data_IF_226147241520
#
_entry.id   IF_226147241520
#
_cell.length_a   1.000
_cell.length_b   1.000
_cell.length_c   1.000
_cell.angle_alpha   90.00
_cell.angle_beta   90.00
_cell.angle_gamma   90.00
#
_symmetry.space_group_name_H-M   'P 1'
#
loop_
_entity.id
_entity.type
_entity.pdbx_description
1 polymer ?
#
# COMPACT_ATOMS: atom_id res chain seq x y z
N UNK A 1 -0.68 -16.11 2.18
CA UNK A 1 0.10 -14.90 2.22
C UNK A 1 -1.18 -13.57 2.33
N UNK A 2 -0.80 -12.78 2.60
CA UNK A 2 -1.57 -11.99 3.53
C UNK A 2 -1.09 -10.15 2.83
N UNK A 3 -1.64 -9.63 1.99
CA UNK A 3 -1.08 -8.50 1.36
C UNK A 3 -1.06 -7.09 2.43
N UNK A 4 -0.59 -6.35 2.58
CA UNK A 4 -0.16 -5.18 3.66
C UNK A 4 -0.33 -4.12 2.85
N UNK A 5 -0.72 -2.74 3.74
CA UNK A 5 -0.78 -1.66 3.24
C UNK A 5 -0.08 -0.71 3.96
N UNK A 6 1.27 0.11 3.09
CA UNK A 6 1.90 1.37 3.88
C UNK A 6 1.03 2.45 3.37
N UNK A 7 1.15 3.48 4.09
CA UNK A 7 0.53 4.83 3.58
C UNK A 7 1.85 5.61 4.14
N UNK A 8 2.39 6.87 2.84
CA UNK A 8 3.32 7.70 2.90
C UNK A 8 2.92 9.10 2.11
N UNK A 9 2.27 9.84 3.19
CA UNK A 9 1.62 11.31 2.51
C UNK A 9 0.52 10.80 1.91
N UNK A 10 0.39 11.04 0.83
CA UNK A 10 -1.36 10.63 0.14
C UNK A 10 -1.08 9.79 -0.83
N UNK A 11 -0.04 8.91 -0.91
CA UNK A 11 0.49 7.15 -1.47
C UNK A 11 -0.37 6.34 -0.47
N UNK A 12 -0.58 5.20 -1.36
CA UNK A 12 -0.88 4.65 -0.40
C UNK A 12 -0.34 3.16 -1.13
N UNK A 13 0.58 2.02 -0.70
CA UNK A 13 1.65 1.53 -1.50
C UNK A 13 1.22 -0.06 -0.91
N UNK A 14 0.49 -1.19 -2.01
CA UNK A 14 -0.29 -2.38 -1.77
C UNK A 14 1.34 -3.26 -1.67
N UNK A 15 1.07 -4.06 -0.87
CA UNK A 15 2.49 -5.24 -1.14
C UNK A 15 2.13 -6.36 -0.60
N UNK A 16 3.06 -7.53 -0.89
CA UNK A 16 2.92 -8.70 0.11
C UNK A 16 3.91 -8.71 0.30
N UNK A 17 4.45 -9.30 1.32
CA UNK A 17 5.91 -9.97 1.89
C UNK A 17 6.19 -11.26 0.98
N UNK A 18 6.96 -11.58 0.83
CA UNK A 18 7.68 -12.80 0.74
C UNK A 18 9.32 -13.07 1.35
N UNK A 19 9.82 -14.14 1.23
CA UNK A 19 10.72 -14.76 2.00
C UNK A 19 12.06 -13.85 2.50
N UNK A 20 12.76 -13.18 1.20
CA UNK A 20 13.64 -11.92 1.30
C UNK A 20 13.17 -10.75 0.47
N UNK A 21 12.27 -10.73 0.06
CA UNK A 21 11.51 -9.45 -0.69
C UNK A 21 9.98 -9.44 -0.57
N UNK A 22 9.57 -8.02 -1.57
CA UNK A 22 8.45 -7.71 -1.52
C UNK A 22 7.69 -7.43 -2.76
N UNK A 23 6.91 -8.20 -3.18
CA UNK A 23 6.10 -7.87 -4.16
C UNK A 23 5.09 -6.56 -3.85
N UNK A 24 5.61 -5.24 -5.02
CA UNK A 24 5.13 -4.26 -4.77
C UNK A 24 3.77 -4.17 -5.70
N UNK A 25 2.82 -4.55 -5.65
CA UNK A 25 1.25 -4.98 -6.44
C UNK A 25 0.72 -3.38 -7.03
N UNK A 26 0.74 -2.59 -6.42
CA UNK A 26 0.12 -1.14 -6.76
C UNK A 26 0.79 -0.02 -5.98
N UNK A 27 0.62 0.92 -6.82
CA UNK A 27 1.18 2.46 -5.74
C UNK A 27 -0.36 3.33 -6.37
N UNK A 28 -0.77 3.63 -5.22
CA UNK A 28 -1.83 4.32 -5.59
C UNK A 28 -2.04 5.72 -4.98
N UNK A 29 -2.22 6.72 -6.17
CA UNK A 29 -2.12 8.21 -5.38
C UNK A 29 -3.45 8.38 -5.12
N UNK A 30 -3.53 9.01 -3.75
CA UNK A 30 -4.82 9.23 -2.82
C UNK A 30 -4.87 10.68 -2.76
N UNK A 31 -5.50 11.25 -3.78
CA UNK A 31 -6.11 12.30 -4.34
C UNK A 31 -6.99 13.20 -3.18
N UNK A 32 -8.01 11.84 -2.77
CA UNK A 32 -8.92 12.14 -1.33
C UNK A 32 -8.71 11.55 -0.41
N UNK A 33 -8.70 12.29 0.99
CA UNK A 33 -8.60 11.82 2.04
C UNK A 33 -8.50 10.15 2.05
N UNK A 34 -7.20 9.83 2.21
CA UNK A 34 -6.73 8.65 2.86
C UNK A 34 -6.98 8.28 3.89
N UNK A 35 -7.43 8.93 5.31
CA UNK A 35 -8.00 8.33 6.40
C UNK A 35 -9.21 7.60 6.13
N UNK A 36 -10.37 8.24 4.97
CA UNK A 36 -11.55 7.46 4.77
C UNK A 36 -11.64 6.36 3.51
N UNK A 37 -10.39 5.83 3.75
CA UNK A 37 -10.74 4.44 3.01
C UNK A 37 -10.89 3.58 3.45
N UNK A 38 -10.29 2.74 4.66
CA UNK A 38 -10.74 1.83 5.21
C UNK A 38 -11.74 1.96 6.72
#
# INVERSE_FOLDING_TARGET
MTARVLIEGRYIVIYEPQLESILVVAIVHGMRDPEHWL
#
